data_IF_407418714450
#
_entry.id   IF_407418714450
#
_cell.length_a   1.000
_cell.length_b   1.000
_cell.length_c   1.000
_cell.angle_alpha   90.00
_cell.angle_beta   90.00
_cell.angle_gamma   90.00
#
_symmetry.space_group_name_H-M   'P 1'
#
loop_
_entity.id
_entity.type
_entity.pdbx_description
1 polymer ?
#
# COMPACT_ATOMS: atom_id res chain seq x y z
N UNK A 1 -8.06 15.59 8.22
CA UNK A 1 -7.33 15.47 8.98
C UNK A 1 -8.08 15.66 10.51
N UNK A 2 -8.75 16.77 10.58
CA UNK A 2 -9.57 17.27 12.34
C UNK A 2 -10.05 15.57 12.75
N UNK A 3 -10.72 15.44 11.62
CA UNK A 3 -11.07 13.44 12.27
C UNK A 3 -10.05 12.69 12.55
N UNK A 4 -8.71 12.65 11.60
CA UNK A 4 -7.88 11.74 11.64
C UNK A 4 -6.93 12.28 13.38
N UNK A 5 -6.64 13.23 13.98
CA UNK A 5 -6.25 14.12 14.40
C UNK A 5 -6.30 13.77 15.78
N UNK A 6 -8.08 13.98 15.90
CA UNK A 6 -9.11 14.26 16.74
C UNK A 6 -8.85 15.76 17.23
N UNK A 7 -8.38 16.52 16.69
CA UNK A 7 -8.29 18.09 16.82
C UNK A 7 -8.33 19.24 15.97
N UNK A 8 -8.48 20.44 16.06
CA UNK A 8 -9.04 21.06 15.17
C UNK A 8 -7.56 21.03 14.02
N UNK A 9 -8.02 21.56 12.90
CA UNK A 9 -6.92 21.67 12.03
C UNK A 9 -7.49 23.25 11.39
N UNK A 10 -5.62 23.84 11.40
CA UNK A 10 -6.00 25.28 11.27
C UNK A 10 -4.64 25.39 10.27
N UNK A 11 -4.55 26.00 9.06
CA UNK A 11 -3.78 26.63 8.00
C UNK A 11 -3.22 27.90 8.53
N UNK A 12 -1.71 27.70 9.06
CA UNK A 12 -1.49 29.07 9.53
C UNK A 12 -0.19 29.59 8.22
N UNK A 13 -0.30 30.55 8.01
CA UNK A 13 1.32 31.60 6.99
C UNK A 13 1.88 31.88 7.97
N UNK A 14 3.34 31.87 7.44
CA UNK A 14 4.21 32.23 8.45
C UNK A 14 5.11 32.65 6.99
N UNK A 15 6.02 33.26 7.53
CA UNK A 15 7.46 33.75 7.15
C UNK A 15 8.46 32.37 6.92
N UNK A 16 8.95 32.18 6.02
CA UNK A 16 9.95 30.94 5.82
C UNK A 16 10.94 30.96 7.24
N UNK A 17 11.24 31.93 7.70
CA UNK A 17 12.41 32.38 9.14
C UNK A 17 11.44 31.63 10.03
N UNK A 18 10.31 31.53 10.21
CA UNK A 18 9.43 31.29 11.14
C UNK A 18 8.95 29.63 11.30
N UNK A 19 9.44 29.27 10.28
CA UNK A 19 9.20 27.89 9.67
C UNK A 19 9.65 26.86 11.08
N UNK A 20 8.52 26.22 11.89
CA UNK A 20 8.96 25.35 12.85
C UNK A 20 10.53 24.23 12.22
N UNK A 21 10.78 23.78 13.34
CA UNK A 21 11.90 22.97 12.89
C UNK A 21 11.56 21.31 12.68
N UNK A 22 12.05 21.07 11.72
CA UNK A 22 12.01 19.61 10.76
C UNK A 22 11.73 18.56 11.53
N UNK A 23 10.89 17.86 12.19
CA UNK A 23 10.17 16.20 13.05
C UNK A 23 10.59 15.57 12.45
N UNK A 24 10.89 14.28 12.76
CA UNK A 24 10.44 12.94 11.75
C UNK A 24 10.38 11.88 13.02
N UNK A 25 9.15 11.67 13.62
CA UNK A 25 8.65 10.28 14.86
C UNK A 25 8.51 8.75 13.94
N UNK A 26 9.60 8.71 13.49
CA UNK A 26 9.83 6.94 12.60
C UNK A 26 9.88 6.32 14.02
N UNK A 27 9.16 5.17 13.59
CA UNK A 27 9.37 4.18 14.94
C UNK A 27 9.60 2.88 14.27
N UNK A 28 10.73 2.25 14.97
CA UNK A 28 11.56 1.11 14.50
C UNK A 28 10.61 -0.18 14.57
N UNK A 29 9.60 -0.28 13.72
CA UNK A 29 8.55 -1.43 13.39
C UNK A 29 8.64 -2.05 12.12
N UNK A 30 8.75 -3.12 12.33
CA UNK A 30 9.16 -4.17 11.25
C UNK A 30 10.46 -4.85 11.88
N UNK A 31 10.50 -6.30 10.68
CA UNK A 31 11.61 -6.80 11.01
C UNK A 31 11.82 -7.61 12.17
N UNK A 32 11.36 -7.96 12.95
CA UNK A 32 11.07 -8.75 14.15
C UNK A 32 10.07 -10.21 13.95
N UNK A 33 11.01 -11.21 13.89
CA UNK A 33 10.74 -12.40 12.92
C UNK A 33 10.93 -13.56 14.24
N UNK A 34 11.36 -13.24 15.45
CA UNK A 34 11.53 -14.23 17.09
C UNK A 34 10.17 -14.55 17.19
N UNK A 35 10.41 -15.65 17.63
CA UNK A 35 8.61 -16.12 18.31
C UNK A 35 7.66 -16.61 17.31
N UNK A 36 5.87 -17.29 17.76
CA UNK A 36 5.04 -17.13 17.41
C UNK A 36 4.47 -16.04 17.15
N UNK A 37 4.21 -15.74 15.58
CA UNK A 37 3.83 -14.12 15.60
C UNK A 37 1.98 -14.62 14.00
N UNK A 38 1.41 -14.11 13.96
CA UNK A 38 0.02 -13.70 13.34
C UNK A 38 0.71 -12.70 12.43
N UNK A 39 0.88 -12.81 11.16
CA UNK A 39 0.87 -11.51 10.24
C UNK A 39 -0.94 -11.38 9.78
N UNK A 40 -1.61 -10.78 9.36
CA UNK A 40 -2.88 -10.14 8.84
C UNK A 40 -2.75 -9.30 8.01
N UNK A 41 -2.87 -9.73 6.64
CA UNK A 41 -3.24 -8.70 5.81
C UNK A 41 -4.97 -8.59 5.46
N UNK A 42 -5.59 -7.44 5.58
CA UNK A 42 -7.14 -6.79 5.55
C UNK A 42 -7.33 -6.01 4.21
N UNK A 43 -7.19 -7.43 2.99
CA UNK A 43 -7.49 -6.14 1.53
C UNK A 43 -8.96 -6.15 1.72
N UNK A 44 -9.67 -4.87 0.39
CA UNK A 44 -10.56 -4.72 0.00
C UNK A 44 -11.97 -5.84 -0.53
N UNK A 45 -11.34 -7.19 -0.84
CA UNK A 45 -11.79 -8.49 -1.71
C UNK A 45 -11.84 -9.60 -0.92
N UNK A 46 -10.75 -9.39 -0.30
CA UNK A 46 -9.70 -10.72 0.68
C UNK A 46 -9.22 -10.30 1.84
N UNK A 47 -8.91 -11.31 2.36
CA UNK A 47 -8.29 -11.05 3.84
C UNK A 47 -7.07 -11.96 3.72
N UNK A 48 -5.94 -12.05 3.83
CA UNK A 48 -4.97 -13.16 4.02
C UNK A 48 -4.23 -13.19 5.47
N UNK A 49 -4.40 -13.86 5.95
CA UNK A 49 -3.60 -14.60 7.18
C UNK A 49 -2.41 -15.51 7.37
N UNK A 50 -1.29 -15.35 7.29
CA UNK A 50 -0.14 -15.98 7.85
C UNK A 50 0.32 -16.17 9.67
N UNK A 51 0.60 -18.01 9.81
CA UNK A 51 1.03 -18.02 11.23
C UNK A 51 2.87 -18.55 10.67
N UNK A 52 3.45 -17.28 11.95
CA UNK A 52 4.91 -17.28 11.48
C UNK A 52 5.47 -17.90 12.70
N UNK A 53 6.27 -18.86 12.33
CA UNK A 53 7.42 -19.29 13.55
C UNK A 53 8.92 -19.18 13.03
N UNK A 54 9.46 -18.29 14.47
CA UNK A 54 10.87 -17.81 14.16
C UNK A 54 11.06 -17.20 12.39
N UNK A 55 10.18 -16.29 11.73
CA UNK A 55 10.45 -15.77 10.26
C UNK A 55 9.93 -16.74 9.34
N UNK A 56 10.06 -18.24 9.71
CA UNK A 56 9.11 -18.88 8.72
C UNK A 56 7.79 -18.82 8.78
N UNK A 57 7.19 -19.06 7.30
CA UNK A 57 5.84 -18.85 7.14
C UNK A 57 5.08 -20.75 7.54
N UNK A 58 4.24 -21.28 8.64
CA UNK A 58 4.34 -22.16 8.64
C UNK A 58 2.77 -22.62 8.30
N UNK A 59 1.96 -21.80 8.62
CA UNK A 59 0.61 -21.53 7.68
C UNK A 59 0.14 -20.35 6.54
N UNK A 60 -0.74 -20.29 6.11
CA UNK A 60 -1.14 -19.18 4.97
C UNK A 60 -3.19 -19.69 4.59
N UNK A 61 -3.58 -18.47 4.76
CA UNK A 61 -5.10 -18.72 4.44
C UNK A 61 -5.61 -16.96 3.38
N UNK A 62 -6.31 -17.45 2.10
CA UNK A 62 -7.08 -16.34 1.91
C UNK A 62 -7.66 -16.42 1.37
N UNK A 63 -9.01 -15.61 2.23
CA UNK A 63 -10.29 -15.84 2.27
C UNK A 63 -10.97 -15.18 1.63
N UNK A 64 -11.66 -15.09 0.71
CA UNK A 64 -12.77 -13.80 0.23
C UNK A 64 -13.47 -13.28 1.39
N UNK A 65 -13.76 -11.72 1.76
CA UNK A 65 -14.57 -11.28 2.29
C UNK A 65 -14.98 -9.92 1.64
N UNK A 66 -15.80 -9.01 1.55
CA UNK A 66 -16.46 -8.18 0.99
C UNK A 66 -16.52 -6.54 2.24
N UNK A 67 -15.88 -6.14 3.03
CA UNK A 67 -15.48 -5.29 4.41
C UNK A 67 -15.82 -4.28 3.72
N UNK A 68 -15.86 -3.76 2.70
CA UNK A 68 -16.64 -2.31 2.49
C UNK A 68 -17.88 -2.17 1.62
N UNK A 69 -18.86 -3.41 1.43
CA UNK A 69 -20.13 -3.77 1.19
C UNK A 69 -20.99 -4.13 2.39
N UNK A 70 -20.14 -4.18 3.89
CA UNK A 70 -21.00 -4.39 5.14
C UNK A 70 -21.58 -2.90 6.08
N UNK A 71 -21.97 -2.99 6.86
CA UNK A 71 -22.72 -1.84 7.58
C UNK A 71 -22.62 -1.94 9.20
N UNK A 72 -22.56 -3.29 9.31
CA UNK A 72 -22.50 -4.12 10.78
C UNK A 72 -21.11 -4.23 10.63
N UNK A 73 -20.67 -3.54 12.02
CA UNK A 73 -18.82 -4.12 12.03
C UNK A 73 -18.43 -5.39 12.70
N UNK A 74 -19.90 -5.89 13.42
CA UNK A 74 -19.41 -7.21 13.79
C UNK A 74 -18.73 -8.83 12.68
N UNK A 75 -19.40 -8.29 11.92
CA UNK A 75 -19.38 -8.61 10.22
C UNK A 75 -17.77 -8.63 10.27
N UNK A 76 -16.89 -7.60 10.43
CA UNK A 76 -15.42 -7.11 10.33
C UNK A 76 -14.99 -7.95 11.90
N UNK A 77 -15.40 -7.53 12.43
CA UNK A 77 -14.45 -8.22 13.93
C UNK A 77 -14.90 -9.87 14.02
N UNK A 78 -15.85 -10.21 13.24
CA UNK A 78 -15.70 -11.61 13.38
C UNK A 78 -14.92 -12.73 12.41
N UNK A 79 -14.78 -11.67 11.26
CA UNK A 79 -13.72 -12.13 9.96
C UNK A 79 -12.39 -12.06 10.63
N UNK A 80 -12.17 -11.01 11.61
CA UNK A 80 -10.74 -10.47 11.71
C UNK A 80 -9.92 -11.56 13.10
N UNK A 81 -11.20 -11.89 13.92
CA UNK A 81 -10.47 -12.52 15.08
C UNK A 81 -11.14 -14.39 14.51
N UNK A 82 -12.35 -14.72 13.63
CA UNK A 82 -11.57 -16.37 12.75
C UNK A 82 -10.54 -16.08 12.23
N UNK A 83 -9.45 -15.40 11.01
CA UNK A 83 -8.43 -15.43 10.83
C UNK A 83 -7.39 -15.70 11.64
N UNK A 84 -7.49 -14.99 12.98
CA UNK A 84 -6.40 -14.85 13.85
C UNK A 84 -6.61 -16.27 14.69
N UNK A 85 -7.84 -16.91 15.02
CA UNK A 85 -7.83 -18.41 15.63
C UNK A 85 -7.43 -19.34 14.54
N UNK A 86 -7.48 -18.84 13.21
CA UNK A 86 -7.61 -20.16 12.19
C UNK A 86 -5.52 -20.48 12.18
N UNK A 87 -5.26 -18.51 12.44
CA UNK A 87 -3.42 -18.96 12.44
C UNK A 87 -2.91 -19.64 13.60
N UNK A 88 -3.57 -19.06 14.35
CA UNK A 88 -3.55 -19.27 15.83
C UNK A 88 -3.30 -21.08 16.18
N UNK A 89 -4.46 -21.75 15.67
CA UNK A 89 -4.37 -23.13 15.86
C UNK A 89 -2.87 -24.02 15.11
N UNK A 90 -2.03 -22.87 14.38
CA UNK A 90 -0.61 -23.88 13.57
C UNK A 90 0.61 -23.62 14.48
N UNK A 91 0.37 -22.97 15.86
CA UNK A 91 1.18 -22.45 16.77
C UNK A 91 0.97 -22.92 17.96
N UNK A 92 2.25 -23.16 18.30
CA UNK A 92 2.15 -23.68 20.25
C UNK A 92 1.19 -22.56 20.79
N UNK A 93 1.83 -21.26 20.79
CA UNK A 93 1.31 -20.25 21.12
C UNK A 93 1.50 -18.97 20.28
N UNK A 94 0.89 -17.39 20.82
CA UNK A 94 1.10 -16.53 20.13
C UNK A 94 1.44 -15.44 20.56
N UNK A 95 2.87 -15.16 20.27
CA UNK A 95 3.42 -13.99 21.22
C UNK A 95 3.87 -12.49 20.45
N UNK A 96 2.89 -12.55 19.02
CA UNK A 96 2.78 -10.96 18.99
C UNK A 96 1.71 -11.37 17.54
N UNK A 97 0.81 -9.86 17.32
CA UNK A 97 -0.08 -10.34 16.14
C UNK A 97 0.23 -8.69 15.20
N UNK A 98 0.83 -9.37 14.00
CA UNK A 98 0.90 -7.61 13.22
C UNK A 98 0.10 -7.40 12.04
N UNK A 99 -0.44 -6.42 11.78
CA UNK A 99 -1.89 -6.19 10.94
C UNK A 99 -1.47 -5.21 9.93
N UNK A 100 -1.43 -5.44 8.79
CA UNK A 100 -0.98 -4.61 7.59
C UNK A 100 -3.03 -4.63 6.57
N UNK A 101 -3.25 -3.19 7.00
CA UNK A 101 -4.63 -2.61 6.56
C UNK A 101 -4.64 -1.19 5.50
N UNK A 102 -5.69 -0.88 4.73
CA UNK A 102 -5.56 0.15 4.40
C UNK A 102 -6.40 1.56 5.05
N UNK A 103 -5.57 2.75 5.08
CA UNK A 103 -5.99 3.58 6.00
C UNK A 103 -5.15 4.34 6.83
N UNK A 104 -5.46 4.87 7.88
CA UNK A 104 -4.77 5.92 8.65
C UNK A 104 -4.72 5.24 10.37
N UNK A 105 -3.80 5.14 10.78
CA UNK A 105 -3.86 4.41 12.02
C UNK A 105 -2.67 4.98 12.84
N UNK A 106 -3.50 5.46 14.08
CA UNK A 106 -2.61 6.29 15.30
C UNK A 106 -2.83 5.48 16.34
N UNK A 107 -1.33 4.99 17.26
CA UNK A 107 -1.41 4.21 18.02
C UNK A 107 -2.27 2.68 18.27
N UNK A 108 -2.47 2.14 16.76
CA UNK A 108 -3.27 0.39 16.48
C UNK A 108 -5.04 0.99 16.53
N UNK A 109 -5.17 2.32 16.81
CA UNK A 109 -6.49 2.82 15.99
C UNK A 109 -6.67 3.34 15.05
N UNK A 110 -8.00 2.91 14.18
CA UNK A 110 -8.35 2.79 13.37
C UNK A 110 -9.04 4.60 12.97
N UNK A 111 -8.78 5.62 12.39
CA UNK A 111 -8.92 6.62 12.24
C UNK A 111 -9.54 6.83 11.23
N UNK A 112 -9.40 6.26 10.11
CA UNK A 112 -9.88 6.23 8.73
C UNK A 112 -9.66 4.99 8.04
N UNK A 113 -10.21 4.37 7.39
CA UNK A 113 -10.24 3.78 6.72
C UNK A 113 -11.36 2.92 5.86
N UNK A 114 -10.80 2.54 4.27
CA UNK A 114 -11.85 2.39 2.52
C UNK A 114 -12.53 1.11 3.44
N UNK A 115 -12.00 0.27 4.04
CA UNK A 115 -13.24 -0.94 4.92
C UNK A 115 -13.92 -1.01 5.51
N UNK A 116 -14.30 -0.10 5.96
CA UNK A 116 -15.75 0.43 6.77
C UNK A 116 -16.06 1.56 6.36
N UNK A 117 -16.43 1.86 4.94
CA UNK A 117 -17.17 3.09 4.29
C UNK A 117 -18.64 3.14 4.33
N UNK A 118 -19.21 1.64 4.53
CA UNK A 118 -20.61 1.89 5.21
C UNK A 118 -20.88 1.66 6.53
N UNK A 119 -20.19 1.44 7.23
CA UNK A 119 -20.14 1.50 9.16
C UNK A 119 -20.67 3.32 9.30
N UNK A 120 -21.91 3.41 10.14
CA UNK A 120 -22.45 4.52 10.85
C UNK A 120 -21.09 5.21 10.73
N UNK A 121 -21.42 6.63 10.96
CA UNK A 121 -20.05 6.88 12.07
C UNK A 121 -20.06 6.92 13.50
N UNK A 122 -21.16 7.00 13.84
CA UNK A 122 -21.40 6.49 15.43
C UNK A 122 -21.03 5.22 15.92
N UNK A 123 -21.04 3.84 15.13
CA UNK A 123 -21.05 2.68 15.22
C UNK A 123 -19.69 2.32 15.17
N UNK A 124 -18.71 3.46 13.85
CA UNK A 124 -17.30 3.62 13.90
C UNK A 124 -16.85 3.98 14.93
N UNK A 125 -16.99 5.10 15.62
CA UNK A 125 -16.23 5.44 17.00
C UNK A 125 -16.23 4.75 17.71
N UNK A 126 -17.83 3.71 18.02
CA UNK A 126 -17.96 2.61 19.08
C UNK A 126 -17.22 1.85 19.21
N UNK A 127 -17.21 1.21 17.62
CA UNK A 127 -16.68 -0.25 17.45
C UNK A 127 -15.57 -0.49 16.74
N UNK A 128 -15.50 0.44 15.76
CA UNK A 128 -14.64 0.33 14.79
C UNK A 128 -13.32 0.38 15.25
N UNK A 129 -12.71 2.11 15.94
CA UNK A 129 -11.44 2.62 16.38
C UNK A 129 -10.46 1.38 16.84
N UNK A 130 -11.14 0.46 17.77
CA UNK A 130 -10.31 -0.47 18.28
C UNK A 130 -10.49 -1.81 17.76
N UNK A 131 -10.73 -1.80 16.85
CA UNK A 131 -11.16 -2.88 16.19
C UNK A 131 -10.17 -4.15 16.29
N UNK A 132 -9.09 -4.10 16.16
CA UNK A 132 -7.90 -4.58 15.88
C UNK A 132 -6.99 -5.11 17.50
N UNK A 133 -7.15 -3.96 18.03
CA UNK A 133 -6.95 -3.88 19.32
C UNK A 133 -7.75 -5.58 19.98
N UNK A 134 -9.31 -4.94 20.13
CA UNK A 134 -9.78 -5.61 20.49
C UNK A 134 -9.89 -7.11 19.91
N UNK A 135 -9.65 -7.29 18.45
CA UNK A 135 -9.37 -8.65 17.68
C UNK A 135 -8.36 -8.97 18.63
N UNK A 136 -7.29 -8.68 18.60
CA UNK A 136 -5.80 -9.30 19.42
C UNK A 136 -6.11 -9.74 20.96
N UNK A 137 -6.79 -8.89 21.71
CA UNK A 137 -6.98 -9.37 22.54
C UNK A 137 -8.24 -10.91 22.84
N UNK A 138 -9.15 -11.06 21.76
CA UNK A 138 -9.96 -11.98 21.73
C UNK A 138 -8.85 -13.23 21.59
N UNK A 139 -7.78 -13.46 21.20
CA UNK A 139 -6.62 -14.42 21.33
C UNK A 139 -5.62 -14.53 22.35
N UNK A 140 -5.36 -13.29 23.30
CA UNK A 140 -4.98 -13.34 24.63
C UNK A 140 -4.67 -11.67 24.52
N UNK A 141 -4.75 -11.71 26.05
CA UNK A 141 -5.28 -10.41 26.75
C UNK A 141 -4.05 -9.11 26.42
N UNK A 142 -2.82 -9.99 26.41
CA UNK A 142 -1.35 -9.06 27.05
C UNK A 142 -0.51 -9.71 25.43
N UNK A 143 -1.35 -10.06 24.17
CA UNK A 143 -0.62 -10.07 23.23
C UNK A 143 -0.08 -8.84 22.81
N UNK A 144 1.54 -8.13 22.20
CA UNK A 144 1.50 -6.82 21.28
C UNK A 144 1.15 -7.08 20.32
N UNK A 145 0.24 -6.11 19.80
CA UNK A 145 -0.37 -5.58 18.07
C UNK A 145 0.50 -4.22 17.71
N UNK A 146 0.81 -4.82 16.43
CA UNK A 146 1.04 -3.18 15.69
C UNK A 146 0.23 -3.40 14.26
N UNK A 147 -0.42 -2.13 13.55
CA UNK A 147 -1.01 -1.71 12.69
C UNK A 147 -0.37 -0.61 12.16
N UNK A 148 -0.29 -1.39 10.68
CA UNK A 148 -0.02 -0.05 9.53
C UNK A 148 -0.45 -0.14 8.68
N UNK A 149 -0.41 0.95 7.57
CA UNK A 149 -0.70 1.47 6.49
C UNK A 149 -0.35 0.03 5.62
N UNK A 150 -1.60 -0.32 4.52
CA UNK A 150 -0.80 -1.59 3.59
C UNK A 150 0.36 -1.23 2.36
N UNK A 151 0.69 0.29 2.21
CA UNK A 151 1.39 0.53 1.34
C UNK A 151 3.19 0.40 2.15
N UNK A 152 2.64 0.69 3.43
CA UNK A 152 4.04 0.71 4.68
C UNK A 152 4.39 -1.01 4.47
N UNK A 153 3.60 -1.35 4.86
CA UNK A 153 3.95 -2.94 4.74
C UNK A 153 4.16 -3.41 3.49
N UNK A 154 3.98 -3.17 2.61
CA UNK A 154 3.84 -3.80 1.55
C UNK A 154 5.40 -3.23 1.12
N UNK A 155 6.34 -1.58 1.22
CA UNK A 155 7.13 -1.35 1.54
C UNK A 155 8.04 -2.31 2.30
N UNK A 156 7.91 -2.39 3.30
CA UNK A 156 8.33 -2.71 4.69
C UNK A 156 8.97 -4.46 3.72
N UNK A 157 7.93 -5.15 3.27
CA UNK A 157 7.88 -6.39 2.88
C UNK A 157 9.61 -6.52 1.45
N UNK A 158 9.08 -5.49 0.96
CA UNK A 158 10.32 -4.76 -0.55
C UNK A 158 11.65 -4.50 0.46
N UNK A 159 11.77 -4.20 1.77
CA UNK A 159 12.86 -3.86 2.36
C UNK A 159 13.28 -4.79 2.85
N UNK A 160 12.80 -5.71 3.44
CA UNK A 160 13.10 -7.26 3.89
C UNK A 160 13.44 -8.33 2.90
N UNK A 161 12.89 -7.71 1.43
CA UNK A 161 13.33 -8.92 0.34
C UNK A 161 14.65 -8.62 -0.13
N UNK A 162 14.78 -6.83 -0.41
CA UNK A 162 15.82 -6.41 -0.77
C UNK A 162 17.28 -6.53 0.25
N UNK A 163 16.64 -6.55 1.36
CA UNK A 163 17.96 -6.44 2.74
C UNK A 163 18.79 -5.08 2.89
N UNK A 164 17.40 -4.55 2.68
CA UNK A 164 18.22 -2.78 2.33
C UNK A 164 16.90 -1.82 2.56
N UNK A 165 17.34 -0.54 3.27
CA UNK A 165 16.64 0.79 3.46
C UNK A 165 16.45 1.54 2.50
N UNK A 166 15.68 2.44 2.79
CA UNK A 166 15.34 3.50 1.78
C UNK A 166 14.51 2.86 0.67
N UNK A 167 13.61 2.48 0.85
CA UNK A 167 12.56 1.87 0.04
C UNK A 167 11.30 2.26 -0.61
N UNK A 168 10.90 2.79 -1.39
CA UNK A 168 9.48 3.28 -1.57
C UNK A 168 9.04 1.92 -2.06
N UNK A 169 7.52 1.48 -1.69
CA UNK A 169 6.68 0.41 -2.55
C UNK A 169 5.38 1.39 -3.39
N UNK A 170 5.69 0.94 -4.41
CA UNK A 170 4.28 1.83 -5.32
C UNK A 170 3.65 0.90 -6.08
N UNK A 171 2.22 0.53 -5.26
CA UNK A 171 1.54 -0.50 -6.00
C UNK A 171 0.12 0.49 -7.25
N UNK A 172 0.25 -0.02 -8.21
CA UNK A 172 -0.45 -0.15 -9.46
C UNK A 172 -1.47 -0.34 -9.85
N UNK A 173 -2.57 -0.23 -8.66
CA UNK A 173 -4.00 -1.31 -8.93
C UNK A 173 -5.11 -0.35 -9.46
N UNK A 174 -6.41 -0.81 -8.69
CA UNK A 174 -7.65 -0.47 -8.58
C UNK A 174 -7.23 1.44 -8.75
N UNK A 175 -6.52 1.70 -7.65
CA UNK A 175 -6.21 2.90 -7.53
C UNK A 175 -4.44 2.96 -7.14
N UNK A 176 -3.93 3.80 -7.15
CA UNK A 176 -2.62 3.94 -6.58
C UNK A 176 -2.21 3.71 -4.79
N UNK A 177 -1.38 3.68 -4.03
CA UNK A 177 -0.69 2.87 -2.94
C UNK A 177 1.15 3.32 -2.84
N UNK A 178 0.97 4.08 -1.93
CA UNK A 178 2.16 4.24 -1.99
C UNK A 178 2.90 3.81 -0.28
N UNK A 179 4.04 3.39 0.20
CA UNK A 179 4.33 3.46 1.29
C UNK A 179 5.98 3.35 1.32
N UNK A 180 6.74 4.11 2.47
CA UNK A 180 7.95 4.10 2.20
C UNK A 180 8.74 3.53 3.65
N UNK A 181 9.99 3.50 3.34
CA UNK A 181 11.00 2.50 4.96
C UNK A 181 11.80 3.77 4.71
N UNK A 182 12.86 3.68 5.34
CA UNK A 182 13.75 4.69 5.67
C UNK A 182 15.05 4.80 5.40
N UNK A 183 16.28 4.88 5.44
CA UNK A 183 17.41 3.91 5.31
C UNK A 183 17.78 3.26 6.43
N UNK A 184 17.29 3.37 7.67
CA UNK A 184 17.59 2.23 8.97
C UNK A 184 16.40 1.25 8.83
N UNK A 185 15.75 0.92 8.12
CA UNK A 185 14.52 0.43 7.63
C UNK A 185 13.07 0.53 8.30
N UNK A 186 12.99 1.64 8.92
CA UNK A 186 11.71 1.67 9.71
C UNK A 186 10.23 2.42 8.65
N UNK A 187 9.18 2.01 9.03
CA UNK A 187 8.35 2.97 9.27
C UNK A 187 8.28 4.14 9.74
N UNK A 188 8.35 5.71 8.80
CA UNK A 188 8.27 7.06 9.07
C UNK A 188 6.86 7.23 9.61
N UNK A 189 6.02 6.83 9.18
CA UNK A 189 4.96 7.06 9.99
C UNK A 189 3.88 8.18 9.20
N UNK A 190 4.91 8.49 7.91
CA UNK A 190 3.87 9.50 6.81
C UNK A 190 2.89 9.59 6.17
N UNK A 191 1.73 9.61 6.11
CA UNK A 191 0.95 9.52 5.42
C UNK A 191 0.96 8.68 3.64
N UNK A 192 1.85 8.85 2.93
CA UNK A 192 2.73 7.92 1.94
C UNK A 192 1.71 8.30 0.70
N UNK A 193 0.18 9.35 0.70
CA UNK A 193 -0.55 9.53 0.20
C UNK A 193 -0.59 9.80 -1.41
N UNK A 194 0.60 9.08 -2.34
CA UNK A 194 1.26 9.42 -3.64
C UNK A 194 -0.21 9.58 -4.74
N UNK A 195 -1.13 8.82 -4.31
CA UNK A 195 -2.33 8.54 -5.23
C UNK A 195 -2.57 10.53 -5.66
N UNK A 196 -2.86 11.31 -4.36
CA UNK A 196 -3.39 12.74 -4.42
C UNK A 196 -2.24 13.72 -4.87
N UNK A 197 -0.76 13.59 -5.23
CA UNK A 197 -0.15 14.07 -5.50
C UNK A 197 0.14 14.53 -7.08
N UNK A 198 0.38 16.50 -7.13
CA UNK A 198 -0.18 16.29 -8.72
C UNK A 198 1.41 15.59 -9.20
N UNK A 199 1.01 15.03 -10.74
CA UNK A 199 2.08 14.62 -11.34
C UNK A 199 2.09 15.41 -13.31
N UNK A 200 0.74 15.97 -13.15
CA UNK A 200 0.87 16.27 -14.39
C UNK A 200 0.13 17.88 -14.10
N UNK A 201 0.79 18.89 -14.20
CA UNK A 201 0.48 20.08 -14.33
C UNK A 201 -0.90 20.82 -15.16
N UNK A 202 -1.23 19.82 -16.84
CA UNK A 202 -2.09 20.54 -17.40
C UNK A 202 -3.58 20.70 -16.88
N UNK A 203 -4.07 22.18 -17.22
CA UNK A 203 -5.27 22.39 -16.95
C UNK A 203 -6.31 21.31 -17.33
N UNK A 204 -6.30 20.61 -18.68
CA UNK A 204 -7.17 19.64 -19.29
C UNK A 204 -6.91 18.47 -18.08
N UNK A 205 -5.94 18.06 -17.38
CA UNK A 205 -5.62 16.56 -16.80
C UNK A 205 -6.97 16.06 -16.52
N UNK A 206 -6.63 14.93 -15.96
CA UNK A 206 -8.12 14.15 -15.43
C UNK A 206 -8.27 14.44 -14.59
N UNK A 207 -10.05 14.76 -13.85
CA UNK A 207 -10.00 15.08 -12.62
C UNK A 207 -10.49 13.89 -11.72
N UNK A 208 -9.81 13.94 -10.57
CA UNK A 208 -10.09 12.45 -9.56
C UNK A 208 -11.47 12.56 -8.85
N UNK A 209 -12.36 12.07 -9.16
CA UNK A 209 -13.92 12.20 -8.71
C UNK A 209 -13.50 12.46 -7.21
N UNK A 210 -13.10 11.26 -6.30
CA UNK A 210 -13.08 11.80 -4.83
C UNK A 210 -12.11 13.08 -4.33
N UNK A 211 -11.14 12.95 -5.26
CA UNK A 211 -10.63 14.23 -3.97
C UNK A 211 -10.73 15.61 -4.76
N UNK A 212 -11.32 15.35 -5.87
CA UNK A 212 -10.89 16.51 -6.97
C UNK A 212 -10.05 17.32 -7.31
N UNK A 213 -9.08 16.63 -7.45
CA UNK A 213 -7.59 17.16 -7.66
C UNK A 213 -7.59 16.91 -9.13
N UNK A 214 -6.89 17.62 -9.77
CA UNK A 214 -6.43 17.43 -11.30
C UNK A 214 -4.89 17.31 -11.58
N UNK A 215 -4.94 15.71 -11.82
CA UNK A 215 -3.67 15.74 -12.90
C UNK A 215 -2.81 14.38 -11.71
N UNK A 216 -3.66 14.24 -10.70
CA UNK A 216 -3.10 13.43 -9.18
C UNK A 216 -2.60 12.10 -10.08
N UNK A 217 -1.58 11.62 -8.97
CA UNK A 217 -0.93 9.95 -9.27
C UNK A 217 -1.80 9.03 -9.26
N UNK A 218 -2.79 9.12 -8.87
CA UNK A 218 -4.06 8.01 -9.22
C UNK A 218 -5.05 7.94 -10.31
N UNK A 219 -4.57 8.95 -11.15
CA UNK A 219 -5.22 9.00 -13.00
C UNK A 219 -4.25 8.49 -13.88
N UNK A 220 -3.00 8.38 -13.31
CA UNK A 220 -1.79 8.07 -13.82
C UNK A 220 -0.96 6.31 -13.27
N UNK A 221 -0.98 6.23 -12.36
CA UNK A 221 -0.14 4.93 -11.73
C UNK A 221 -1.36 3.90 -11.34
N UNK A 222 -2.54 3.85 -12.13
CA UNK A 222 -3.85 3.12 -11.77
C UNK A 222 -3.92 2.84 -13.37
N UNK A 223 -4.92 1.09 -12.73
CA UNK A 223 -5.79 1.00 -14.28
C UNK A 223 -6.53 2.43 -15.19
N UNK A 224 -6.97 3.22 -14.22
CA UNK A 224 -7.56 4.85 -14.55
C UNK A 224 -6.39 4.68 -15.70
N UNK A 225 -5.17 5.66 -15.47
CA UNK A 225 -4.33 5.63 -16.72
C UNK A 225 -4.07 4.81 -17.47
N UNK A 226 -3.91 3.92 -17.67
CA UNK A 226 -4.12 2.81 -19.03
C UNK A 226 -5.81 3.03 -19.29
N UNK A 227 -6.16 2.66 -19.26
CA UNK A 227 -7.87 3.31 -19.40
C UNK A 227 -8.29 4.33 -20.11
N UNK A 228 -7.77 5.40 -19.71
CA UNK A 228 -7.52 7.06 -20.62
C UNK A 228 -6.82 6.97 -21.57
N UNK A 229 -5.88 6.41 -21.94
CA UNK A 229 -4.81 6.53 -22.90
C UNK A 229 -5.76 5.49 -24.11
N UNK A 230 -5.59 4.28 -23.18
CA UNK A 230 -6.43 3.14 -24.42
C UNK A 230 -7.56 3.97 -25.43
N UNK A 231 -8.48 4.60 -25.48
CA UNK A 231 -9.37 5.26 -26.26
C UNK A 231 -8.56 6.10 -27.33
N UNK A 232 -7.51 6.79 -26.80
CA UNK A 232 -6.51 7.73 -27.37
C UNK A 232 -5.55 6.81 -28.28
N UNK A 233 -5.27 5.40 -28.10
CA UNK A 233 -4.62 4.89 -28.92
C UNK A 233 -5.36 4.12 -29.97
N UNK A 234 -6.78 4.51 -30.24
CA UNK A 234 -7.80 3.76 -30.72
C UNK A 234 -8.19 2.18 -30.39
N UNK A 235 -8.28 1.97 -28.99
CA UNK A 235 -8.48 0.62 -28.05
C UNK A 235 -9.81 0.88 -28.20
N UNK A 236 -10.87 0.07 -28.70
CA UNK A 236 -11.58 -0.19 -28.14
C UNK A 236 -11.99 -0.79 -26.85
N UNK A 237 -12.63 -0.36 -25.73
CA UNK A 237 -13.35 -1.10 -24.21
C UNK A 237 -14.29 -1.47 -23.89
N UNK A 238 -15.68 -1.10 -25.26
CA UNK A 238 -16.76 -0.77 -25.11
C UNK A 238 -17.34 -2.38 -24.49
N UNK A 239 -16.59 -3.15 -24.87
CA UNK A 239 -17.25 -4.60 -24.53
C UNK A 239 -17.34 -5.26 -23.24
N UNK A 240 -16.57 -4.19 -21.92
CA UNK A 240 -16.18 -4.02 -20.81
C UNK A 240 -16.63 -3.09 -20.02
N UNK A 241 -17.26 -3.47 -18.78
CA UNK A 241 -18.47 -2.84 -18.07
C UNK A 241 -17.18 -2.44 -16.42
N UNK A 242 -16.26 -3.07 -16.21
CA UNK A 242 -15.59 -2.35 -15.01
C UNK A 242 -14.24 -2.25 -15.57
N UNK A 243 -13.24 -0.81 -14.78
CA UNK A 243 -12.24 -0.68 -15.04
C UNK A 243 -11.43 -1.96 -15.34
N UNK A 244 -11.29 -2.92 -14.17
CA UNK A 244 -10.54 -3.94 -14.38
C UNK A 244 -10.88 -4.72 -15.35
N UNK A 245 -12.08 -4.86 -16.13
CA UNK A 245 -12.21 -5.53 -17.29
C UNK A 245 -11.59 -5.01 -18.51
N UNK A 246 -11.81 -3.39 -18.70
CA UNK A 246 -10.89 -2.73 -19.51
C UNK A 246 -9.23 -2.67 -19.93
N UNK A 247 -8.76 -2.55 -18.28
CA UNK A 247 -7.19 -3.30 -18.66
C UNK A 247 -7.07 -4.47 -18.47
N UNK A 248 -7.79 -5.60 -18.86
CA UNK A 248 -7.41 -6.94 -19.20
C UNK A 248 -7.59 -6.90 -20.87
N UNK A 249 -8.82 -5.83 -21.53
CA UNK A 249 -8.25 -5.85 -22.86
C UNK A 249 -6.91 -5.19 -23.28
N UNK A 250 -6.50 -4.12 -22.53
CA UNK A 250 -5.43 -3.43 -22.84
C UNK A 250 -4.11 -4.42 -22.65
N UNK A 251 -3.69 -5.43 -21.70
CA UNK A 251 -2.83 -6.30 -20.91
C UNK A 251 -2.81 -7.26 -22.22
N UNK A 252 -4.12 -7.56 -22.58
CA UNK A 252 -4.22 -8.34 -23.95
C UNK A 252 -3.64 -8.58 -25.21
N UNK A 253 -4.03 -7.62 -25.39
CA UNK A 253 -3.29 -6.81 -26.63
C UNK A 253 -1.89 -6.51 -26.64
N UNK A 254 -1.58 -6.37 -25.63
CA UNK A 254 -0.29 -6.23 -25.62
C UNK A 254 1.02 -7.34 -25.28
N UNK A 255 0.13 -8.23 -24.83
CA UNK A 255 0.01 -9.77 -24.77
C UNK A 255 0.38 -10.26 -26.21
N UNK A 256 -0.34 -10.02 -27.22
CA UNK A 256 -0.98 -10.44 -28.76
C UNK A 256 0.51 -9.11 -29.68
N UNK A 257 0.78 -8.42 -28.68
CA UNK A 257 1.72 -7.79 -29.73
C UNK A 257 1.60 -6.12 -30.65
N UNK A 258 -0.01 -5.94 -30.05
CA UNK A 258 -0.30 -4.83 -31.06
C UNK A 258 0.30 -3.37 -29.84
N UNK A 259 1.09 -2.62 -31.31
CA UNK A 259 1.68 -1.73 -31.11
C UNK A 259 0.86 -0.36 -29.91
N UNK A 260 -0.73 -0.49 -30.09
CA UNK A 260 -1.58 0.55 -29.50
C UNK A 260 -0.87 0.61 -28.35
N UNK A 261 -1.30 -0.89 -27.95
CA UNK A 261 -1.39 -1.09 -26.53
C UNK A 261 -0.19 -0.93 -25.71
N UNK A 262 1.32 -1.64 -26.39
CA UNK A 262 2.39 -0.74 -26.17
C UNK A 262 3.13 0.33 -26.30
N UNK A 263 1.99 1.55 -27.03
CA UNK A 263 2.32 2.87 -26.66
C UNK A 263 1.52 3.33 -25.53
N UNK A 264 0.69 2.49 -24.77
CA UNK A 264 -0.20 3.13 -23.71
C UNK A 264 0.80 2.98 -22.81
N UNK A 265 1.29 1.68 -22.41
CA UNK A 265 2.17 1.31 -21.42
C UNK A 265 3.69 2.17 -21.60
N UNK A 266 3.74 2.31 -22.54
CA UNK A 266 5.12 2.69 -22.88
C UNK A 266 4.71 4.55 -22.19
N UNK A 267 3.92 5.36 -22.83
CA UNK A 267 2.94 6.17 -22.23
C UNK A 267 3.37 6.34 -20.74
N UNK A 268 2.57 5.58 -19.92
CA UNK A 268 2.40 5.04 -18.27
C UNK A 268 4.23 5.23 -17.70
N UNK A 269 4.66 4.43 -18.43
CA UNK A 269 6.54 4.26 -17.97
C UNK A 269 7.02 5.85 -18.00
N UNK A 270 6.78 6.15 -19.36
CA UNK A 270 6.86 7.76 -19.24
C UNK A 270 6.87 9.21 -18.23
N UNK A 271 5.75 8.58 -17.68
CA UNK A 271 5.25 9.51 -16.65
C UNK A 271 5.92 8.76 -15.20
N UNK A 272 5.93 7.52 -15.38
CA UNK A 272 6.82 7.13 -14.47
C UNK A 272 7.95 7.33 -13.70
N UNK A 273 8.54 7.72 -15.06
CA UNK A 273 10.23 8.17 -15.03
C UNK A 273 9.85 9.35 -14.34
N UNK A 274 9.16 10.72 -14.58
CA UNK A 274 9.28 11.88 -14.38
C UNK A 274 9.10 11.94 -12.60
N UNK A 275 7.39 11.43 -12.37
CA UNK A 275 7.18 11.26 -11.15
C UNK A 275 8.00 10.48 -9.91
N UNK A 276 9.18 9.26 -10.43
CA UNK A 276 10.22 8.65 -9.69
C UNK A 276 11.22 10.28 -8.96
N UNK A 277 11.53 10.62 -9.77
CA UNK A 277 12.68 11.65 -9.77
C UNK A 277 12.20 12.72 -9.33
N UNK A 278 10.54 13.45 -9.30
CA UNK A 278 10.27 14.37 -8.39
C UNK A 278 10.28 13.64 -6.88
N UNK A 279 9.39 12.39 -6.68
CA UNK A 279 9.39 12.01 -5.77
C UNK A 279 10.54 11.74 -4.75
N UNK A 280 11.69 11.15 -5.53
CA UNK A 280 13.30 11.21 -4.86
C UNK A 280 13.67 12.72 -3.97
N UNK A 281 12.77 13.95 -4.57
CA UNK A 281 13.16 15.05 -4.11
C UNK A 281 12.35 15.20 -2.61
N UNK A 282 11.35 14.37 -2.52
CA UNK A 282 10.66 14.53 -1.26
C UNK A 282 10.98 13.11 -0.29
N UNK A 283 11.58 12.07 -0.57
CA UNK A 283 11.73 10.98 -0.13
C UNK A 283 13.41 10.56 -0.34
N UNK A 284 14.15 9.92 0.61
CA UNK A 284 15.65 9.66 0.44
C UNK A 284 15.42 8.02 -0.21
N UNK A 285 14.76 8.18 -1.77
CA UNK A 285 14.32 6.74 -1.81
C UNK A 285 16.44 6.23 -3.12
N UNK A 286 16.51 4.83 -2.58
CA UNK A 286 17.28 3.80 -2.88
C UNK A 286 16.74 2.60 -4.27
N UNK A 287 15.57 2.58 -3.86
CA UNK A 287 15.01 1.44 -4.47
C UNK A 287 13.33 1.33 -4.51
N UNK A 288 13.03 1.23 -5.54
CA UNK A 288 11.32 1.43 -5.81
C UNK A 288 10.97 -0.16 -6.09
N UNK A 289 10.10 -0.56 -5.35
CA UNK A 289 9.17 -1.45 -5.87
C UNK A 289 7.59 -1.45 -6.50
N UNK A 290 7.72 -1.73 -7.45
CA UNK A 290 6.65 -1.28 -8.70
C UNK A 290 6.16 -2.49 -8.16
N UNK A 291 4.42 -2.75 -7.84
CA UNK A 291 3.26 -3.69 -7.55
C UNK A 291 1.92 -3.54 -8.22
N UNK A 292 1.00 -4.14 -7.98
CA UNK A 292 -0.31 -4.02 -8.45
C UNK A 292 -0.31 -4.52 -9.77
N UNK A 293 -1.74 -4.83 -10.53
CA UNK A 293 -2.08 -5.36 -11.74
C UNK A 293 -1.75 -4.85 -12.95
N UNK A 294 -1.56 -3.22 -12.88
CA UNK A 294 -1.26 -2.92 -13.90
C UNK A 294 0.48 -3.18 -14.52
N UNK A 295 0.94 -3.85 -13.51
CA UNK A 295 3.07 -4.02 -13.51
C UNK A 295 2.56 -5.51 -13.81
N UNK A 296 1.99 -5.83 -13.96
CA UNK A 296 1.53 -7.40 -14.54
C UNK A 296 2.12 -7.86 -15.86
N UNK A 297 2.77 -8.72 -15.80
CA UNK A 297 3.16 -9.49 -17.71
C UNK A 297 3.94 -8.12 -18.66
N UNK A 298 3.90 -8.57 -19.63
CA UNK A 298 4.70 -7.18 -20.45
C UNK A 298 4.28 -6.13 -20.64
N UNK A 299 3.59 -5.96 -19.99
CA UNK A 299 2.84 -4.37 -19.65
C UNK A 299 3.93 -3.60 -18.80
N UNK A 300 4.32 -4.06 -17.84
CA UNK A 300 4.84 -3.98 -16.67
C UNK A 300 5.92 -4.04 -17.01
N UNK A 301 6.66 -4.82 -17.34
CA UNK A 301 8.00 -4.87 -18.01
C UNK A 301 8.48 -3.89 -18.78
N UNK A 302 7.18 -3.41 -19.73
CA UNK A 302 7.51 -2.00 -20.62
C UNK A 302 7.44 -0.47 -19.76
N UNK A 303 6.82 -0.56 -18.84
CA UNK A 303 7.00 0.56 -17.95
C UNK A 303 7.65 0.57 -17.41
N UNK A 304 8.33 -0.89 -16.76
CA UNK A 304 9.71 -0.50 -15.87
C UNK A 304 10.63 -0.19 -16.89
N UNK A 305 10.83 -0.47 -18.52
CA UNK A 305 11.86 -0.53 -18.88
C UNK A 305 11.59 1.46 -19.40
N UNK A 306 11.06 1.74 -19.70
CA UNK A 306 10.64 3.14 -19.86
C UNK A 306 10.91 4.00 -18.83
N UNK A 307 10.11 4.07 -17.76
CA UNK A 307 10.64 4.49 -16.48
C UNK A 307 12.09 4.78 -15.89
N UNK A 308 13.07 3.77 -16.51
CA UNK A 308 14.56 3.48 -16.39
C UNK A 308 14.88 4.13 -17.45
N UNK A 309 14.49 4.21 -18.67
CA UNK A 309 15.07 5.02 -19.58
C UNK A 309 14.60 6.35 -19.62
N UNK A 310 13.90 6.91 -19.06
CA UNK A 310 13.58 8.67 -18.66
C UNK A 310 14.44 8.87 -17.39
N UNK A 311 14.59 7.81 -16.53
CA UNK A 311 15.15 8.45 -15.34
C UNK A 311 16.91 8.47 -16.27
N UNK A 312 17.13 7.43 -16.28
CA UNK A 312 18.54 7.77 -17.35
C UNK A 312 19.30 8.65 -18.21
N UNK A 313 18.10 8.97 -18.96
CA UNK A 313 18.25 10.05 -20.27
C UNK A 313 17.85 12.14 -19.70
N UNK A 314 17.38 11.78 -18.84
CA UNK A 314 16.70 13.21 -18.09
C UNK A 314 17.41 13.21 -16.80
N UNK A 315 17.44 12.26 -16.08
CA UNK A 315 17.71 12.45 -14.83
C UNK A 315 18.95 11.74 -14.02
N UNK A 316 20.02 11.95 -14.87
CA UNK A 316 21.16 11.06 -14.69
C UNK A 316 21.65 11.26 -13.16
N UNK A 317 21.68 12.28 -12.69
CA UNK A 317 21.93 12.40 -11.02
C UNK A 317 20.93 11.87 -10.29
N UNK A 318 19.93 11.19 -10.45
CA UNK A 318 19.31 10.27 -9.89
C UNK A 318 19.52 8.91 -9.91
N UNK A 319 20.11 8.83 -8.16
CA UNK A 319 20.51 7.29 -8.28
C UNK A 319 19.33 6.42 -7.27
N UNK A 320 18.25 5.86 -8.23
CA UNK A 320 17.08 5.05 -7.71
C UNK A 320 17.20 4.23 -8.36
N UNK A 321 16.85 2.71 -7.82
CA UNK A 321 16.55 1.84 -8.58
C UNK A 321 15.32 0.67 -8.59
N UNK A 322 14.41 1.47 -9.53
CA UNK A 322 13.09 0.86 -10.01
C UNK A 322 13.03 -0.90 -10.32
N UNK A 323 12.18 -1.95 -10.00
CA UNK A 323 12.61 -3.07 -10.23
C UNK A 323 10.70 -3.47 -9.87
N UNK A 324 10.67 -4.90 -10.28
CA UNK A 324 9.61 -5.65 -9.71
C UNK A 324 9.63 -6.72 -8.83
N UNK A 325 8.50 -7.14 -8.39
CA UNK A 325 9.25 -8.55 -6.69
C UNK A 325 9.77 -9.17 -7.59
N UNK A 326 10.24 -9.74 -7.00
CA UNK A 326 11.53 -11.43 -7.03
C UNK A 326 10.56 -12.28 -6.13
N UNK A 327 10.83 -13.35 -6.05
CA UNK A 327 10.37 -14.64 -5.47
C UNK A 327 10.76 -14.73 -4.21
N UNK A 328 11.60 -14.00 -3.85
CA UNK A 328 11.89 -13.61 -2.64
C UNK A 328 10.29 -12.68 -1.40
N UNK A 329 10.18 -11.28 -2.13
CA UNK A 329 9.58 -10.70 -2.32
C UNK A 329 8.18 -11.78 -2.33
N UNK A 330 7.80 -12.48 -3.37
CA UNK A 330 6.71 -13.46 -3.38
C UNK A 330 6.05 -14.30 -1.82
N UNK A 331 7.29 -14.61 -1.54
CA UNK A 331 7.62 -15.87 -0.16
C UNK A 331 7.33 -14.92 0.92
N UNK A 332 7.99 -13.87 1.54
CA UNK A 332 7.51 -13.05 2.16
C UNK A 332 6.06 -12.60 2.33
N UNK A 333 5.85 -11.89 1.21
CA UNK A 333 4.50 -11.32 1.45
C UNK A 333 4.15 -10.54 2.32
N UNK A 334 2.74 -9.85 2.33
CA UNK A 334 2.11 -8.67 2.64
C UNK A 334 1.98 -8.89 4.69
N UNK A 335 1.31 -10.08 4.22
CA UNK A 335 0.95 -11.20 5.79
C UNK A 335 2.24 -11.49 6.45
N UNK A 336 2.94 -11.99 5.50
CA UNK A 336 4.94 -11.91 6.96
C UNK A 336 5.55 -11.56 7.33
N UNK A 337 5.21 -9.93 6.83
CA UNK A 337 5.52 -8.99 6.87
C UNK A 337 4.86 -7.61 7.81
N UNK A 338 3.67 -8.22 7.62
CA UNK A 338 2.46 -7.66 8.90
C UNK A 338 3.11 -8.08 10.15
N UNK A 339 3.57 -10.18 10.22
CA UNK A 339 4.20 -10.22 11.24
C UNK A 339 5.22 -10.06 11.89
N UNK A 340 5.93 -9.32 11.01
CA UNK A 340 7.29 -8.80 11.80
C UNK A 340 6.87 -7.45 12.41
N UNK A 341 6.16 -6.90 12.44
CA UNK A 341 5.40 -5.35 13.24
C UNK A 341 6.11 -4.82 14.36
N UNK A 342 5.41 -5.50 15.14
CA UNK A 342 5.24 -5.78 16.63
C UNK A 342 6.64 -6.54 17.14
N UNK A 343 7.57 -5.43 18.27
CA UNK A 343 8.06 -6.28 19.03
C UNK A 343 7.87 -7.08 20.15
N UNK A 344 8.32 -8.01 20.41
CA UNK A 344 7.88 -9.37 21.94
C UNK A 344 8.96 -8.40 22.85
N UNK A 345 8.31 -7.32 24.02
CA UNK A 345 8.91 -7.17 24.93
C UNK A 345 9.18 -8.30 25.54
N UNK A 346 10.47 -8.18 25.81
CA UNK A 346 11.07 -10.19 26.50
C UNK A 346 10.56 -9.60 27.80
N UNK A 347 9.83 -10.48 28.58
CA UNK A 347 9.85 -10.47 30.11
C UNK A 347 11.07 -10.63 30.71
N UNK A 348 11.44 -9.63 31.28
CA UNK A 348 12.62 -9.90 31.92
C UNK A 348 12.67 -10.75 33.56
#
# INVERSE_FOLDING_TARGET
MARVYERPFEVVFLDYSQKPADSSQAKPVGRHLDGCRIGFDAGGSDRKVSAVIDGEPVFSEEVVWLPKEQADPDYHYAGIVAAFRTAAAHMPRVDAIGISSAGIYIANRTMVASLFLKVPDDLFEARVKDIYIRAARAIGPDIPVEVCNDGDVSALAGAMSLDSGSVLGLAMGTSEAGGYVDCDGNITGWLNELAFVPVDANPDAMVDEWSGDIGCGVKYFSQDGINKLAPRAGIDQSAADTPAEKLKIVQQLMADGDPRAAAVFASTGCYLGHALAWYNDLYNIKHVLLLGRVMSGRGGDLILAEAKRVLAEEYPQVDLIPSLPDEKFRRIGQSVAAASLPEIMKRG
#
